data_IF_780983560979
#
_entry.id   IF_780983560979
#
_cell.length_a   1.000
_cell.length_b   1.000
_cell.length_c   1.000
_cell.angle_alpha   90.00
_cell.angle_beta   90.00
_cell.angle_gamma   90.00
#
_symmetry.space_group_name_H-M   'P 1'
#
loop_
_entity.id
_entity.type
_entity.pdbx_description
1 polymer ?
#
# COMPACT_ATOMS: atom_id res chain seq x y z
N UNK A 1 0.78 -27.81 -7.42
CA UNK A 1 0.61 -26.66 -8.56
C UNK A 1 1.77 -25.67 -8.38
N UNK A 2 2.72 -25.33 -9.57
CA UNK A 2 3.89 -24.22 -9.46
C UNK A 2 2.58 -22.89 -10.23
N UNK A 3 3.21 -22.08 -9.19
CA UNK A 3 3.24 -20.85 -8.97
C UNK A 3 4.09 -19.61 -9.57
N UNK A 4 4.49 -19.43 -10.59
CA UNK A 4 5.25 -18.58 -11.02
C UNK A 4 5.34 -17.11 -10.81
N UNK A 5 6.17 -16.47 -10.58
CA UNK A 5 6.44 -15.26 -9.73
C UNK A 5 7.34 -14.28 -10.17
N UNK A 6 7.04 -13.09 -10.35
CA UNK A 6 7.91 -12.05 -11.27
C UNK A 6 8.00 -11.13 -10.24
N UNK A 7 9.18 -10.37 -10.10
CA UNK A 7 8.98 -9.66 -8.68
C UNK A 7 9.57 -8.31 -9.02
N UNK A 8 9.09 -7.02 -8.90
CA UNK A 8 9.37 -5.53 -9.31
C UNK A 8 9.50 -5.36 -7.71
N UNK A 9 10.56 -4.48 -7.46
CA UNK A 9 11.13 -4.27 -6.65
C UNK A 9 12.22 -4.86 -5.69
N UNK A 10 13.18 -5.09 -5.55
CA UNK A 10 13.59 -5.56 -4.27
C UNK A 10 14.52 -4.29 -3.34
N UNK A 11 13.30 -3.55 -2.39
CA UNK A 11 13.46 -2.56 -1.78
C UNK A 11 13.24 -3.52 0.10
N UNK A 12 13.04 -2.77 0.78
CA UNK A 12 12.07 -3.49 1.81
C UNK A 12 11.12 -4.57 1.69
N UNK A 13 10.09 -4.39 1.27
CA UNK A 13 8.91 -4.88 1.02
C UNK A 13 9.63 -6.39 -0.19
N UNK A 14 10.07 -6.27 -1.03
CA UNK A 14 10.17 -7.09 -2.28
C UNK A 14 10.90 -8.07 -1.44
N UNK A 15 12.21 -7.20 -0.31
CA UNK A 15 12.98 -8.67 0.10
C UNK A 15 12.45 -9.18 1.03
N UNK A 16 11.50 -8.50 1.89
CA UNK A 16 10.49 -9.75 2.83
C UNK A 16 9.94 -10.30 2.37
N UNK A 17 9.32 -9.75 1.14
CA UNK A 17 8.19 -10.85 0.27
C UNK A 17 9.40 -12.02 -0.25
N UNK A 18 10.40 -11.90 -0.90
CA UNK A 18 11.35 -13.24 -0.89
C UNK A 18 11.38 -14.33 0.14
N UNK A 19 12.50 -13.50 1.14
CA UNK A 19 12.72 -14.48 2.28
C UNK A 19 11.37 -15.12 2.83
N UNK A 20 10.40 -14.77 2.90
CA UNK A 20 8.76 -15.38 3.58
C UNK A 20 8.08 -16.15 2.41
N UNK A 21 8.56 -15.91 1.04
CA UNK A 21 8.24 -17.13 0.20
C UNK A 21 9.17 -18.49 0.41
N UNK A 22 10.79 -18.11 0.70
CA UNK A 22 11.27 -19.67 0.67
C UNK A 22 11.52 -19.75 2.59
N UNK A 23 10.90 -18.62 3.53
CA UNK A 23 10.51 -19.72 4.90
C UNK A 23 9.56 -20.75 4.82
N UNK A 24 8.39 -20.12 3.98
CA UNK A 24 7.16 -20.73 3.84
C UNK A 24 6.71 -21.90 3.23
N UNK A 25 7.83 -22.24 2.58
CA UNK A 25 7.88 -23.30 1.00
C UNK A 25 7.42 -24.74 1.59
N UNK A 26 7.22 -24.73 2.67
CA UNK A 26 6.93 -25.87 3.06
C UNK A 26 5.52 -26.15 3.15
N UNK A 27 5.10 -25.11 4.24
CA UNK A 27 3.87 -24.63 4.58
C UNK A 27 3.03 -24.63 3.42
N UNK A 28 2.96 -23.64 2.14
CA UNK A 28 2.51 -23.38 0.70
C UNK A 28 2.09 -25.14 0.16
N UNK A 29 3.40 -25.52 -0.01
CA UNK A 29 3.50 -26.73 -0.48
C UNK A 29 2.37 -28.00 0.03
N UNK A 30 2.53 -28.07 1.51
CA UNK A 30 1.75 -29.03 2.62
C UNK A 30 0.55 -29.27 2.41
N UNK A 31 0.09 -27.54 3.09
CA UNK A 31 -1.29 -27.22 2.87
C UNK A 31 -2.02 -26.56 2.02
N UNK A 32 -1.46 -26.23 1.25
CA UNK A 32 -2.12 -25.71 -0.28
C UNK A 32 -1.64 -25.87 -1.73
N UNK A 33 -0.74 -27.13 -1.60
CA UNK A 33 -0.39 -27.58 -3.04
C UNK A 33 0.46 -26.92 -3.94
N UNK A 34 1.07 -25.96 -3.04
CA UNK A 34 1.42 -24.57 -4.20
C UNK A 34 3.21 -24.98 -4.05
N UNK A 35 3.83 -24.67 -4.79
CA UNK A 35 5.51 -24.89 -5.21
C UNK A 35 5.21 -23.40 -6.14
N UNK A 36 6.01 -22.36 -4.90
CA UNK A 36 6.20 -20.82 -5.09
C UNK A 36 7.45 -20.47 -5.90
N UNK A 37 7.47 -20.45 -7.38
CA UNK A 37 8.59 -20.32 -8.06
C UNK A 37 8.76 -18.69 -8.54
N UNK A 38 9.55 -18.68 -7.93
CA UNK A 38 10.72 -16.62 -8.32
C UNK A 38 11.19 -16.79 -9.52
N UNK A 39 10.71 -16.62 -10.97
CA UNK A 39 11.29 -16.33 -11.86
C UNK A 39 12.31 -15.05 -12.48
N UNK A 40 11.90 -14.06 -12.09
CA UNK A 40 12.51 -13.01 -11.97
C UNK A 40 12.53 -12.20 -10.90
N UNK A 41 13.25 -11.47 -10.70
CA UNK A 41 13.55 -10.18 -9.87
C UNK A 41 14.15 -9.03 -10.22
N UNK A 42 13.87 -7.71 -10.34
CA UNK A 42 13.84 -6.53 -10.54
C UNK A 42 14.36 -5.59 -10.08
N UNK A 43 15.09 -4.50 -10.30
CA UNK A 43 14.79 -3.43 -9.53
C UNK A 43 15.08 -2.34 -10.51
N UNK A 44 15.51 -0.55 -9.99
CA UNK A 44 15.25 0.26 -11.17
C UNK A 44 16.10 -0.39 -12.56
N UNK A 45 17.35 -0.63 -12.17
CA UNK A 45 18.86 -0.36 -12.75
C UNK A 45 18.82 -2.01 -13.41
N UNK A 46 18.51 -3.55 -12.72
CA UNK A 46 18.93 -4.72 -13.16
C UNK A 46 17.88 -5.61 -12.72
N UNK A 47 18.09 -6.83 -13.46
CA UNK A 47 17.15 -8.18 -13.20
C UNK A 47 17.94 -8.94 -13.32
N UNK A 48 17.63 -10.04 -12.06
CA UNK A 48 18.11 -11.34 -12.18
C UNK A 48 16.79 -12.38 -12.42
N UNK A 49 17.05 -13.08 -13.69
CA UNK A 49 16.62 -14.16 -13.92
C UNK A 49 16.55 -15.72 -13.42
N UNK A 50 15.95 -16.08 -13.27
CA UNK A 50 15.80 -17.98 -13.44
C UNK A 50 15.73 -18.78 -14.40
N UNK A 51 16.31 -18.42 -15.44
CA UNK A 51 16.13 -18.63 -16.70
C UNK A 51 17.37 -20.21 -16.89
N UNK A 52 16.89 -21.23 -16.60
CA UNK A 52 17.79 -22.46 -17.02
C UNK A 52 17.75 -23.26 -17.76
N UNK A 53 18.52 -23.50 -18.96
CA UNK A 53 17.91 -24.30 -20.20
C UNK A 53 18.01 -25.72 -20.09
N UNK A 54 18.60 -26.17 -18.90
CA UNK A 54 19.09 -27.33 -19.11
C UNK A 54 18.37 -28.11 -17.97
N UNK A 55 17.34 -27.71 -17.00
CA UNK A 55 16.02 -28.44 -16.35
C UNK A 55 14.73 -27.83 -16.36
N UNK A 56 13.95 -28.82 -15.65
CA UNK A 56 12.70 -28.63 -15.86
C UNK A 56 12.44 -27.78 -14.72
N UNK A 57 12.18 -26.12 -15.30
CA UNK A 57 12.63 -25.17 -14.59
C UNK A 57 11.57 -24.42 -13.20
N UNK A 58 11.82 -24.45 -12.15
CA UNK A 58 11.20 -23.75 -10.77
C UNK A 58 11.97 -22.82 -10.46
N UNK A 59 12.73 -21.59 -11.35
CA UNK A 59 13.07 -20.13 -10.80
C UNK A 59 14.14 -20.56 -10.41
N UNK A 60 14.83 -19.14 -9.93
CA UNK A 60 15.60 -18.80 -8.93
C UNK A 60 15.74 -20.07 -7.20
N UNK A 61 16.72 -20.70 -7.42
CA UNK A 61 16.26 -21.70 -6.06
C UNK A 61 16.98 -20.89 -4.68
N UNK A 62 16.61 -21.38 -3.74
CA UNK A 62 16.63 -20.87 -2.05
C UNK A 62 17.52 -19.88 -1.96
N UNK A 63 18.86 -20.50 -2.13
CA UNK A 63 20.39 -20.06 -1.84
C UNK A 63 20.73 -19.06 -2.97
N UNK A 64 19.98 -18.80 -3.91
CA UNK A 64 20.15 -17.65 -4.82
C UNK A 64 18.96 -16.78 -4.41
N UNK A 65 18.18 -16.86 -4.10
CA UNK A 65 16.61 -15.99 -3.21
C UNK A 65 17.78 -15.04 -2.17
N UNK A 66 18.07 -15.88 -0.99
CA UNK A 66 18.55 -15.70 0.34
C UNK A 66 20.31 -14.77 -0.23
N UNK A 67 20.77 -15.14 -1.41
CA UNK A 67 22.15 -14.07 -1.56
C UNK A 67 21.76 -12.90 -1.97
N UNK A 68 20.20 -13.19 -3.01
CA UNK A 68 20.14 -11.62 -4.20
C UNK A 68 19.60 -10.38 -2.40
N UNK A 69 18.45 -11.56 -1.50
CA UNK A 69 17.97 -10.46 -0.09
C UNK A 69 19.42 -9.76 0.25
N UNK A 70 20.17 -10.69 0.94
CA UNK A 70 21.35 -10.33 1.41
C UNK A 70 22.24 -8.75 0.46
N UNK A 71 22.40 -9.34 -0.33
CA UNK A 71 23.55 -8.81 -1.49
C UNK A 71 22.57 -7.09 -1.51
N UNK A 72 20.92 -7.12 -1.70
CA UNK A 72 20.37 -5.76 -1.75
C UNK A 72 20.39 -5.33 -0.27
N UNK A 73 20.17 -5.90 0.68
CA UNK A 73 20.38 -5.46 1.90
C UNK A 73 21.62 -4.30 2.18
N UNK A 74 22.85 -4.75 1.91
CA UNK A 74 23.99 -4.21 2.15
C UNK A 74 23.81 -3.05 0.37
N UNK A 75 23.11 -2.77 -0.02
CA UNK A 75 23.00 -1.63 -0.74
C UNK A 75 23.82 -2.36 -2.64
N UNK A 76 23.45 -3.33 -2.39
CA UNK A 76 24.18 -3.96 -4.07
C UNK A 76 22.94 -3.49 -5.42
N UNK A 77 23.60 -3.64 -6.30
CA UNK A 77 22.29 -3.02 -7.51
C UNK A 77 22.19 -4.46 -8.45
N UNK A 78 21.52 -5.05 -8.96
CA UNK A 78 21.12 -6.02 -9.11
C UNK A 78 21.54 -6.19 -10.86
N UNK A 79 22.37 -5.24 -11.26
CA UNK A 79 22.24 -5.14 -12.32
C UNK A 79 24.03 -5.69 -12.45
N UNK A 80 24.71 -5.53 -11.23
CA UNK A 80 25.91 -5.97 -10.81
C UNK A 80 25.87 -7.12 -9.94
N UNK A 81 25.10 -7.58 -10.13
CA UNK A 81 25.18 -9.16 -9.13
C UNK A 81 25.76 -10.33 -10.46
N UNK A 82 26.13 -11.33 -9.61
CA UNK A 82 26.71 -12.61 -10.16
C UNK A 82 25.52 -13.24 -10.90
N UNK A 83 24.43 -13.16 -10.82
CA UNK A 83 23.26 -13.55 -11.59
C UNK A 83 22.48 -12.32 -12.45
N UNK A 84 22.93 -11.71 -12.22
CA UNK A 84 22.04 -10.09 -12.86
C UNK A 84 22.53 -9.75 -14.03
N UNK A 85 21.87 -8.81 -14.81
CA UNK A 85 22.05 -8.17 -16.10
C UNK A 85 21.35 -6.42 -15.88
N UNK A 86 21.94 -5.69 -16.49
CA UNK A 86 21.28 -4.57 -17.02
C UNK A 86 19.83 -4.90 -17.38
N UNK A 87 18.48 -3.39 -17.04
CA UNK A 87 17.38 -3.71 -17.45
C UNK A 87 17.03 -2.24 -17.70
N UNK A 88 16.33 -2.01 -18.66
CA UNK A 88 15.84 -0.98 -18.82
C UNK A 88 14.39 -0.65 -19.37
N UNK A 89 13.57 -2.20 -19.72
CA UNK A 89 12.67 -1.80 -19.61
C UNK A 89 11.94 -3.26 -19.18
N UNK A 90 10.98 -2.92 -18.17
CA UNK A 90 10.53 -4.34 -16.87
C UNK A 90 9.08 -5.23 -18.13
N UNK A 91 8.42 -4.64 -19.17
CA UNK A 91 8.08 -5.01 -19.77
C UNK A 91 8.62 -6.61 -20.77
N UNK A 92 9.96 -5.84 -21.30
CA UNK A 92 10.39 -7.29 -21.98
C UNK A 92 11.11 -7.99 -20.46
N UNK A 93 11.17 -7.81 -19.44
CA UNK A 93 11.45 -8.71 -18.23
C UNK A 93 10.32 -9.52 -18.24
N UNK A 94 9.15 -8.91 -17.95
CA UNK A 94 8.22 -10.07 -17.42
C UNK A 94 7.72 -11.08 -18.87
N UNK A 95 8.19 -10.43 -20.26
CA UNK A 95 7.91 -11.23 -21.45
C UNK A 95 8.81 -12.39 -21.62
N UNK A 96 10.12 -11.81 -21.14
CA UNK A 96 11.10 -13.19 -21.34
C UNK A 96 10.95 -14.22 -19.93
N UNK A 97 10.64 -13.68 -18.93
CA UNK A 97 10.74 -14.56 -17.94
C UNK A 97 9.15 -14.94 -17.73
N UNK A 98 8.20 -14.51 -17.83
CA UNK A 98 6.84 -14.81 -17.52
C UNK A 98 6.36 -16.20 -18.38
N UNK A 99 5.58 -16.59 -17.77
CA UNK A 99 4.75 -18.06 -18.52
C UNK A 99 3.37 -18.28 -17.90
N UNK A 100 2.46 -19.35 -18.70
CA UNK A 100 0.99 -19.05 -18.22
C UNK A 100 1.17 -19.12 -16.69
N UNK A 101 -0.01 -18.35 -16.17
CA UNK A 101 -0.30 -18.59 -14.61
C UNK A 101 0.82 -17.66 -13.88
N UNK A 102 1.51 -17.00 -14.69
CA UNK A 102 2.66 -16.10 -14.06
C UNK A 102 1.21 -14.82 -13.07
N UNK A 103 2.31 -14.92 -11.86
CA UNK A 103 2.00 -13.69 -10.91
C UNK A 103 3.09 -12.48 -10.99
N UNK A 104 2.82 -11.39 -11.23
CA UNK A 104 3.92 -10.18 -11.46
C UNK A 104 3.54 -9.43 -9.61
N UNK A 105 4.60 -9.67 -9.04
CA UNK A 105 4.17 -8.82 -8.07
C UNK A 105 4.92 -6.76 -7.78
N UNK A 106 4.29 -6.38 -7.32
CA UNK A 106 4.63 -4.65 -8.03
C UNK A 106 5.22 -4.24 -6.34
N UNK A 107 6.12 -4.60 -5.68
CA UNK A 107 6.78 -4.01 -4.47
C UNK A 107 7.93 -2.63 -4.99
N UNK A 108 7.30 -1.92 -5.39
CA UNK A 108 7.90 -0.69 -5.98
C UNK A 108 7.66 0.31 -5.46
N UNK A 109 8.31 2.10 -5.84
CA UNK A 109 7.02 3.08 -5.07
C UNK A 109 7.34 4.19 -6.36
N UNK A 110 7.33 3.80 -7.86
CA UNK A 110 7.05 4.26 -8.61
C UNK A 110 5.75 4.38 -9.61
N UNK A 111 5.75 5.47 -10.40
CA UNK A 111 4.62 5.24 -11.43
C UNK A 111 4.86 4.20 -12.70
N UNK A 112 6.10 4.43 -12.81
CA UNK A 112 6.57 3.58 -14.20
C UNK A 112 6.29 2.10 -14.21
N UNK A 113 5.56 1.69 -13.33
CA UNK A 113 5.56 0.45 -13.45
C UNK A 113 4.28 -0.04 -14.32
N UNK A 114 3.37 1.15 -14.01
CA UNK A 114 1.99 1.18 -14.82
C UNK A 114 1.58 0.17 -15.82
N UNK A 115 2.40 0.48 -16.93
CA UNK A 115 2.30 0.14 -17.69
C UNK A 115 3.03 -1.59 -18.52
N UNK A 116 4.01 -1.68 -17.38
CA UNK A 116 4.25 -2.92 -17.38
C UNK A 116 3.22 -3.88 -16.76
N UNK A 117 3.02 -3.79 -16.02
CA UNK A 117 1.72 -4.49 -15.29
C UNK A 117 0.24 -4.37 -15.84
N UNK A 118 -0.06 -3.72 -16.51
CA UNK A 118 -0.91 -3.56 -18.10
C UNK A 118 -0.89 -4.86 -18.79
N UNK A 119 0.70 -4.88 -19.37
CA UNK A 119 1.20 -5.67 -20.24
C UNK A 119 0.88 -6.90 -19.67
N UNK A 120 1.42 -7.38 -18.60
CA UNK A 120 1.56 -8.64 -17.58
C UNK A 120 0.14 -8.94 -17.35
N UNK A 121 -1.38 -8.29 -17.42
CA UNK A 121 -2.58 -8.42 -17.83
C UNK A 121 -2.81 -8.70 -19.20
N UNK A 122 -2.53 -8.33 -19.87
CA UNK A 122 -3.07 -8.33 -21.61
C UNK A 122 -2.23 -9.61 -22.16
N UNK A 123 -1.36 -10.11 -21.33
CA UNK A 123 -0.43 -11.84 -21.69
C UNK A 123 -1.02 -12.25 -20.83
N UNK A 124 -2.27 -12.55 -19.86
CA UNK A 124 -3.24 -12.79 -18.79
C UNK A 124 -2.68 -13.44 -17.72
N UNK A 125 -1.58 -12.54 -17.38
CA UNK A 125 -0.71 -12.49 -15.94
C UNK A 125 -1.67 -12.09 -15.21
N UNK A 126 -1.00 -12.73 -13.97
CA UNK A 126 -1.79 -11.80 -12.56
C UNK A 126 -0.82 -10.71 -12.11
N UNK A 127 -1.62 -10.03 -11.21
CA UNK A 127 -0.65 -8.55 -10.54
C UNK A 127 -1.11 -8.93 -9.43
N UNK A 128 0.05 -8.55 -8.20
CA UNK A 128 -0.33 -7.96 -6.55
C UNK A 128 0.80 -7.15 -7.12
N UNK A 129 -0.08 -5.94 -5.98
CA UNK A 129 0.48 -4.66 -5.86
C UNK A 129 0.25 -4.66 -4.41
N UNK A 130 1.64 -3.93 -4.16
CA UNK A 130 2.47 -3.36 -2.77
C UNK A 130 2.08 -1.76 -3.34
N UNK A 131 2.50 -1.79 -4.16
CA UNK A 131 2.49 -0.34 -4.95
C UNK A 131 1.51 0.86 -4.86
N UNK A 132 1.13 1.63 -4.70
CA UNK A 132 -0.28 2.61 -4.65
C UNK A 132 -0.06 3.15 -5.80
N UNK A 133 0.82 3.37 -6.04
CA UNK A 133 0.83 4.88 -7.68
C UNK A 133 0.31 4.27 -8.48
N UNK A 134 0.77 3.18 -9.35
CA UNK A 134 -0.42 2.47 -10.65
C UNK A 134 -1.87 2.66 -10.39
N UNK A 135 -2.41 2.77 -8.47
CA UNK A 135 -3.60 3.05 -8.63
C UNK A 135 -4.49 4.04 -8.17
N UNK A 136 -3.68 5.40 -8.68
CA UNK A 136 -3.78 7.02 -7.83
C UNK A 136 -3.28 7.61 -9.37
N UNK A 137 -2.32 7.05 -9.99
CA UNK A 137 -2.56 7.83 -11.68
C UNK A 137 -4.15 7.86 -11.83
N UNK A 138 -4.47 8.08 -13.33
CA UNK A 138 -5.74 8.46 -14.36
C UNK A 138 -6.64 7.27 -13.96
N UNK A 139 -7.87 7.46 -14.03
CA UNK A 139 -8.99 7.07 -13.21
C UNK A 139 -8.83 5.45 -14.67
N UNK A 140 -8.26 6.06 -15.58
CA UNK A 140 -8.49 4.64 -17.02
C UNK A 140 -7.70 3.48 -16.56
N UNK A 141 -6.33 4.00 -16.14
CA UNK A 141 -5.62 2.98 -15.86
C UNK A 141 -5.78 2.10 -14.72
N UNK A 142 -6.08 2.63 -13.57
CA UNK A 142 -7.20 1.88 -12.30
C UNK A 142 -7.95 0.95 -13.12
N UNK A 143 -8.86 1.49 -13.47
CA UNK A 143 -10.18 0.77 -14.21
C UNK A 143 -9.41 -0.50 -14.92
N UNK A 144 -8.21 0.04 -15.93
CA UNK A 144 -7.64 -1.49 -16.37
C UNK A 144 -6.88 -2.20 -15.40
N UNK A 145 -6.69 -1.73 -14.57
CA UNK A 145 -5.77 -2.53 -13.50
C UNK A 145 -6.79 -3.91 -12.72
N UNK A 146 -7.71 -3.02 -12.30
CA UNK A 146 -8.71 -3.36 -11.17
C UNK A 146 -9.90 -4.54 -11.31
N UNK A 147 -10.25 -4.43 -12.78
CA UNK A 147 -10.92 -5.08 -13.95
C UNK A 147 -10.60 -6.15 -15.04
N UNK A 148 -9.50 -6.50 -15.02
CA UNK A 148 -8.44 -7.03 -15.97
C UNK A 148 -9.16 -9.06 -15.29
N UNK A 149 -9.78 -9.07 -16.21
CA UNK A 149 -10.10 -10.72 -16.03
C UNK A 149 -11.55 -11.12 -15.07
N UNK A 150 -12.51 -9.98 -14.81
CA UNK A 150 -13.48 -9.73 -14.57
C UNK A 150 -14.22 -10.20 -15.42
N UNK A 151 -15.02 -11.43 -15.52
CA UNK A 151 -15.79 -12.05 -16.59
C UNK A 151 -17.02 -11.30 -17.34
N UNK A 152 -16.39 -11.46 -18.43
CA UNK A 152 -17.30 -11.01 -19.69
C UNK A 152 -16.42 -10.17 -20.86
N UNK A 153 -16.41 -10.63 -21.40
CA UNK A 153 -16.29 -9.50 -23.03
C UNK A 153 -16.41 -8.14 -22.87
N UNK A 154 -16.88 -7.83 -22.29
CA UNK A 154 -17.53 -6.50 -21.86
C UNK A 154 -16.96 -5.61 -21.26
N UNK A 155 -16.02 -5.32 -21.55
CA UNK A 155 -14.85 -3.71 -21.44
C UNK A 155 -15.64 -2.85 -22.14
N UNK A 156 -16.79 -2.83 -22.55
CA UNK A 156 -17.20 -1.49 -23.78
C UNK A 156 -18.75 -0.99 -23.31
N UNK A 157 -19.21 -1.70 -22.29
CA UNK A 157 -20.67 -1.42 -22.06
C UNK A 157 -20.58 -1.13 -20.69
N UNK A 158 -19.82 -0.32 -20.12
CA UNK A 158 -20.07 0.63 -18.11
C UNK A 158 -20.37 -0.47 -17.48
N UNK A 159 -20.40 -1.75 -17.67
CA UNK A 159 -20.57 -2.78 -16.88
C UNK A 159 -19.71 -2.62 -15.20
N UNK A 160 -20.16 -2.95 -14.24
CA UNK A 160 -19.74 -3.00 -13.11
C UNK A 160 -19.46 -4.20 -12.52
N UNK A 161 -18.07 -4.88 -13.38
CA UNK A 161 -17.50 -5.88 -12.81
C UNK A 161 -16.86 -5.92 -11.55
N UNK A 162 -16.98 -7.40 -11.23
CA UNK A 162 -16.60 -7.10 -9.63
C UNK A 162 -15.31 -7.71 -9.54
N UNK A 163 -15.27 -6.15 -9.47
CA UNK A 163 -13.40 -5.64 -9.44
C UNK A 163 -12.11 -6.78 -8.74
N UNK A 164 -12.75 -7.54 -7.76
CA UNK A 164 -12.26 -8.30 -6.63
C UNK A 164 -11.88 -9.59 -7.14
N UNK A 165 -12.83 -9.90 -8.18
CA UNK A 165 -12.57 -10.96 -9.09
C UNK A 165 -11.94 -11.24 -9.80
N UNK A 166 -11.34 -10.00 -10.78
CA UNK A 166 -9.91 -9.93 -11.52
C UNK A 166 -8.83 -10.65 -11.08
N UNK A 167 -7.73 -10.11 -11.92
CA UNK A 167 -6.60 -11.13 -12.27
C UNK A 167 -5.40 -9.80 -11.67
N UNK A 168 -6.05 -9.03 -10.73
CA UNK A 168 -5.42 -7.80 -9.55
C UNK A 168 -5.65 -7.78 -8.15
N UNK A 169 -4.64 -7.92 -7.62
CA UNK A 169 -4.88 -7.63 -6.08
C UNK A 169 -4.17 -6.34 -5.31
N UNK A 170 -4.72 -6.02 -4.72
CA UNK A 170 -4.03 -4.92 -4.04
C UNK A 170 -4.27 -4.46 -2.38
N UNK A 171 -4.35 -5.77 -2.02
CA UNK A 171 -4.85 -5.40 -0.46
C UNK A 171 -4.33 -4.63 0.59
N UNK A 172 -2.76 -5.15 0.17
CA UNK A 172 -1.73 -4.08 0.76
C UNK A 172 -0.93 -2.75 0.49
N UNK A 173 -2.06 -2.20 -0.92
CA UNK A 173 -2.01 -0.73 -0.91
C UNK A 173 -2.40 0.50 0.00
N UNK A 174 -3.18 -0.44 1.36
CA UNK A 174 -4.49 0.09 2.41
C UNK A 174 -4.04 -0.44 3.66
N UNK A 175 -3.07 -0.16 4.37
CA UNK A 175 -2.57 -0.68 5.52
C UNK A 175 -2.22 -1.41 5.89
N UNK A 176 -1.09 -1.89 4.86
CA UNK A 176 0.02 -2.98 4.88
C UNK A 176 -0.82 -4.14 4.82
N UNK A 177 -1.26 -5.25 5.88
CA UNK A 177 -1.53 -6.84 5.81
C UNK A 177 -3.09 -6.69 6.06
N UNK A 178 -3.03 -5.83 6.40
CA UNK A 178 -5.00 -5.12 7.80
C UNK A 178 -5.72 -5.37 5.62
N UNK A 179 -6.74 -6.43 5.99
CA UNK A 179 -7.99 -6.32 5.34
C UNK A 179 -8.85 -5.39 4.92
N UNK A 180 -8.25 -4.30 4.71
CA UNK A 180 -9.19 -2.93 4.52
C UNK A 180 -9.52 -2.96 2.75
N UNK A 181 -9.25 -3.38 1.91
CA UNK A 181 -9.55 -3.59 0.80
C UNK A 181 -10.39 -4.96 0.43
N UNK A 182 -10.62 -6.08 1.01
CA UNK A 182 -11.26 -7.27 1.08
C UNK A 182 -12.01 -6.93 1.52
N UNK A 183 -12.51 -6.58 2.87
CA UNK A 183 -13.61 -5.65 3.78
C UNK A 183 -14.19 -4.66 3.00
N UNK A 184 -13.97 -3.67 2.67
CA UNK A 184 -14.52 -2.87 1.44
C UNK A 184 -15.15 -3.82 0.14
N UNK A 185 -14.56 -4.63 -0.74
CA UNK A 185 -14.96 -4.97 -1.35
C UNK A 185 -16.38 -6.48 -1.22
N UNK A 186 -15.88 -6.94 0.25
CA UNK A 186 -17.34 -7.69 0.65
C UNK A 186 -18.24 -7.06 0.52
N UNK A 187 -18.28 -5.88 1.52
CA UNK A 187 -19.07 -5.13 1.86
C UNK A 187 -19.93 -4.47 0.56
N UNK A 188 -19.51 -4.09 -0.95
CA UNK A 188 -19.95 -3.57 -1.98
C UNK A 188 -20.41 -5.02 -2.58
N UNK A 189 -19.87 -5.95 -2.52
CA UNK A 189 -20.21 -7.06 -3.25
C UNK A 189 -21.64 -7.71 -2.75
N UNK A 190 -21.54 -7.66 -1.34
CA UNK A 190 -23.24 -7.95 -0.72
C UNK A 190 -24.06 -6.82 -0.69
N UNK A 191 -24.21 -6.10 -1.33
CA UNK A 191 -25.03 -4.85 -1.34
C UNK A 191 -25.10 -3.93 -0.42
N UNK A 192 -24.49 -4.02 0.73
CA UNK A 192 -24.57 -3.24 2.28
C UNK A 192 -24.23 -1.89 1.70
N UNK A 193 -24.70 -0.81 1.71
CA UNK A 193 -24.56 0.55 1.23
C UNK A 193 -23.36 1.43 2.35
N UNK A 194 -22.08 1.25 1.67
CA UNK A 194 -21.22 1.93 2.43
C UNK A 194 -21.40 3.80 2.30
N UNK A 195 -21.94 4.28 3.40
CA UNK A 195 -22.26 5.94 3.36
C UNK A 195 -21.03 6.28 3.79
N UNK A 196 -20.11 5.94 4.58
CA UNK A 196 -18.87 6.61 5.20
C UNK A 196 -17.85 5.50 5.22
N UNK A 197 -16.39 6.07 4.94
CA UNK A 197 -15.16 5.31 5.12
C UNK A 197 -14.38 6.73 5.99
N UNK A 198 -13.83 6.63 7.10
CA UNK A 198 -13.05 7.14 8.17
C UNK A 198 -11.83 6.14 8.62
N UNK A 199 -10.70 7.09 8.28
CA UNK A 199 -9.82 5.85 8.83
C UNK A 199 -8.17 6.90 9.30
N UNK A 200 -7.55 6.45 10.29
CA UNK A 200 -5.73 7.03 10.39
C UNK A 200 -4.93 6.03 9.15
N UNK A 201 -4.40 6.39 8.53
CA UNK A 201 -3.60 5.16 7.40
C UNK A 201 -2.19 5.46 7.52
N UNK A 202 -2.07 6.34 8.63
CA UNK A 202 -0.43 6.46 8.79
C UNK A 202 -0.01 6.28 9.86
N UNK A 203 0.94 5.79 10.34
CA UNK A 203 1.90 5.21 11.63
C UNK A 203 2.53 6.69 12.27
N UNK A 204 3.55 7.25 10.94
CA UNK A 204 3.94 8.18 11.95
C UNK A 204 3.19 9.71 12.23
N UNK A 205 2.03 9.66 11.61
CA UNK A 205 0.92 10.82 11.68
C UNK A 205 0.21 10.31 12.97
N UNK A 206 0.11 8.99 13.05
CA UNK A 206 -0.77 8.22 14.46
C UNK A 206 0.40 8.72 15.67
N UNK A 207 1.61 8.60 15.66
CA UNK A 207 2.42 9.32 17.27
C UNK A 207 2.35 10.39 16.97
N UNK A 208 2.27 11.26 15.84
CA UNK A 208 2.13 12.85 16.37
C UNK A 208 0.78 13.19 17.14
N UNK A 209 0.15 12.35 16.62
CA UNK A 209 -1.38 12.98 17.32
C UNK A 209 -1.42 12.61 18.75
N UNK A 210 -0.58 11.22 18.63
CA UNK A 210 -0.64 10.46 20.24
C UNK A 210 -0.17 11.38 21.38
N UNK A 211 1.22 12.03 21.08
CA UNK A 211 1.97 13.11 21.56
C UNK A 211 1.77 14.17 21.74
N UNK A 212 0.77 14.62 20.62
CA UNK A 212 -0.07 16.33 20.86
C UNK A 212 -1.53 15.80 21.84
N UNK A 213 -1.89 14.45 21.77
CA UNK A 213 -3.00 14.03 22.96
C UNK A 213 -2.55 14.18 24.42
N UNK A 214 -0.98 13.94 24.35
CA UNK A 214 -0.23 14.07 25.50
C UNK A 214 0.48 14.83 26.23
N UNK A 215 -0.09 16.21 25.52
CA UNK A 215 -0.07 17.38 25.60
C UNK A 215 1.73 17.80 25.05
N UNK A 216 2.72 17.27 24.56
CA UNK A 216 3.71 17.24 24.27
C UNK A 216 3.79 18.21 22.83
N UNK A 217 4.47 19.32 22.98
CA UNK A 217 4.55 20.43 21.85
C UNK A 217 4.68 19.54 20.55
N UNK A 218 4.23 20.21 19.36
CA UNK A 218 4.09 19.86 18.09
C UNK A 218 5.45 19.21 17.21
N UNK A 219 6.47 20.40 17.82
CA UNK A 219 7.92 20.04 17.05
C UNK A 219 8.89 19.02 17.95
N UNK A 220 8.71 19.04 19.06
CA UNK A 220 8.96 18.34 19.90
C UNK A 220 8.70 16.95 19.58
N UNK A 221 7.32 16.74 19.12
CA UNK A 221 6.84 15.22 18.27
C UNK A 221 7.37 14.87 17.33
N UNK A 222 7.48 15.77 16.34
CA UNK A 222 8.10 15.77 15.01
C UNK A 222 9.24 15.11 14.91
N UNK A 223 10.33 15.75 15.83
CA UNK A 223 11.59 15.79 15.98
C UNK A 223 11.78 14.45 16.48
N UNK A 224 11.10 13.58 17.61
CA UNK A 224 11.13 12.53 17.91
C UNK A 224 11.04 11.38 17.28
N UNK A 225 9.73 11.73 16.18
CA UNK A 225 9.25 10.72 15.04
C UNK A 225 10.69 10.49 14.08
N UNK A 226 11.56 11.46 13.79
CA UNK A 226 12.29 11.74 12.94
C UNK A 226 13.33 10.78 13.27
N UNK A 227 13.77 10.87 14.68
CA UNK A 227 15.14 10.71 15.37
C UNK A 227 14.66 9.26 15.36
N UNK A 228 13.80 8.80 15.82
CA UNK A 228 13.14 7.19 15.67
C UNK A 228 13.01 6.65 14.84
N UNK A 229 13.04 7.10 13.48
CA UNK A 229 12.98 7.14 11.99
C UNK A 229 11.84 6.20 11.42
N UNK A 230 10.65 6.86 12.47
CA UNK A 230 9.13 6.78 12.01
C UNK A 230 8.89 7.86 10.93
N UNK A 231 9.48 9.08 10.56
CA UNK A 231 9.43 9.82 9.10
C UNK A 231 9.88 9.13 8.47
N UNK A 232 9.64 9.45 6.73
CA UNK A 232 10.50 9.45 5.53
C UNK A 232 11.82 10.87 6.06
N UNK A 233 12.69 10.64 5.14
CA UNK A 233 14.30 11.34 5.59
C UNK A 233 13.49 12.92 5.43
N UNK A 234 12.89 13.61 5.09
CA UNK A 234 11.91 13.99 4.89
C UNK A 234 10.63 14.14 5.09
N UNK A 235 10.60 14.36 6.68
CA UNK A 235 9.50 14.57 7.42
C UNK A 235 7.90 15.13 6.56
N UNK A 236 8.14 16.20 6.01
CA UNK A 236 6.77 16.54 4.66
C UNK A 236 6.44 15.59 3.91
N UNK A 237 6.86 14.70 3.57
CA UNK A 237 6.24 13.60 3.19
C UNK A 237 5.63 12.84 3.51
N UNK A 238 5.49 12.60 5.18
CA UNK A 238 4.13 12.75 6.04
C UNK A 238 3.37 13.52 6.28
N UNK A 239 3.95 14.48 6.86
CA UNK A 239 3.29 15.62 7.47
C UNK A 239 2.21 16.21 6.35
N UNK A 240 2.56 16.01 4.92
CA UNK A 240 1.74 16.62 3.90
C UNK A 240 0.62 15.85 3.70
N UNK A 241 0.63 14.26 4.21
CA UNK A 241 -0.68 13.94 4.13
C UNK A 241 -0.73 12.85 2.63
N UNK A 242 0.46 13.14 2.15
CA UNK A 242 -0.20 12.64 0.32
C UNK A 242 -0.33 10.92 0.44
N UNK A 243 0.25 10.59 0.84
CA UNK A 243 0.19 8.84 1.39
C UNK A 243 -1.10 8.58 1.80
N UNK A 244 -1.68 9.18 2.55
CA UNK A 244 -3.00 9.32 3.14
C UNK A 244 -3.72 9.55 2.13
N UNK A 245 -4.06 10.39 1.45
CA UNK A 245 -4.58 10.78 0.24
C UNK A 245 -4.41 9.65 -0.57
N UNK A 246 -3.65 9.17 -1.25
CA UNK A 246 -3.26 7.94 -2.25
C UNK A 246 -4.38 6.93 -1.73
N UNK A 247 -4.26 6.57 -0.60
CA UNK A 247 -5.18 5.39 0.17
C UNK A 247 -6.39 5.74 -0.51
N UNK A 248 -6.95 6.68 0.32
CA UNK A 248 -8.03 7.39 0.64
C UNK A 248 -8.60 7.39 -0.38
N UNK A 249 -8.12 7.58 -1.89
CA UNK A 249 -8.53 7.91 -3.56
C UNK A 249 -8.56 6.53 -3.89
N UNK A 250 -8.14 5.69 -3.32
CA UNK A 250 -7.67 4.61 -3.77
C UNK A 250 -9.22 3.45 -3.16
N UNK A 251 -9.47 3.72 -1.86
CA UNK A 251 -11.24 3.18 -1.40
C UNK A 251 -12.24 3.91 -1.55
N UNK A 252 -11.93 5.01 -2.23
CA UNK A 252 -13.24 5.74 -2.86
C UNK A 252 -13.16 5.20 -4.41
N UNK A 253 -12.11 4.72 -5.03
CA UNK A 253 -12.35 4.28 -6.35
C UNK A 253 -12.86 3.05 -6.28
N UNK A 254 -12.69 2.15 -4.86
CA UNK A 254 -13.10 0.90 -4.53
C UNK A 254 -15.00 0.85 -4.44
N UNK A 255 -15.39 2.03 -3.78
CA UNK A 255 -16.70 2.43 -3.61
C UNK A 255 -17.66 2.46 -5.41
N UNK A 256 -16.54 2.47 -5.81
CA UNK A 256 -17.20 3.03 -7.85
C UNK A 256 -16.94 4.47 -7.62
N UNK A 257 -16.19 5.63 -7.62
CA UNK A 257 -16.61 6.67 -7.46
C UNK A 257 -15.71 7.25 -8.46
N UNK A 258 -15.71 7.85 -9.62
CA UNK A 258 -14.32 8.38 -10.39
C UNK A 258 -14.07 9.52 -10.31
N UNK A 259 -13.03 9.42 -9.36
CA UNK A 259 -12.28 10.86 -8.58
C UNK A 259 -10.72 10.97 -8.99
N UNK A 260 -9.78 11.40 -8.96
CA UNK A 260 -8.59 11.90 -9.64
C UNK A 260 -7.65 12.54 -8.27
N UNK A 261 -6.60 12.06 -7.69
CA UNK A 261 -5.77 12.72 -6.91
C UNK A 261 -6.14 14.47 -6.80
N UNK A 262 -6.36 15.11 -7.91
CA UNK A 262 -6.67 16.53 -7.22
C UNK A 262 -8.11 16.74 -6.91
N UNK A 263 -9.19 15.87 -6.78
CA UNK A 263 -10.39 15.52 -6.35
C UNK A 263 -9.91 15.71 -4.71
N UNK A 264 -9.09 15.17 -4.21
CA UNK A 264 -8.92 14.67 -3.06
C UNK A 264 -8.55 15.72 -2.43
N UNK A 265 -9.39 16.18 -1.25
CA UNK A 265 -9.15 17.91 -0.48
C UNK A 265 -8.16 17.57 0.85
N UNK A 266 -6.69 17.89 0.47
CA UNK A 266 -6.03 17.07 1.32
C UNK A 266 -5.15 18.76 2.59
N UNK A 267 -5.04 18.49 3.73
CA UNK A 267 -4.87 19.73 4.38
C UNK A 267 -3.38 19.28 5.44
N UNK A 268 -2.12 19.18 4.96
CA UNK A 268 -1.28 18.84 5.33
C UNK A 268 -0.87 19.55 7.04
N UNK A 269 0.19 19.09 7.71
CA UNK A 269 -0.08 19.93 9.36
C UNK A 269 1.16 20.81 9.34
N UNK A 270 1.55 21.32 7.91
CA UNK A 270 2.36 22.75 7.90
C UNK A 270 2.19 23.72 6.87
N UNK A 271 2.47 24.69 7.18
CA UNK A 271 1.58 25.77 5.91
C UNK A 271 2.76 25.56 4.73
N UNK A 272 1.95 26.03 3.87
CA UNK A 272 2.73 26.44 2.63
C UNK A 272 3.92 26.71 2.41
N UNK A 273 4.36 27.72 3.29
CA UNK A 273 5.58 28.22 3.54
C UNK A 273 6.97 27.73 3.73
N UNK A 274 6.16 26.60 4.07
CA UNK A 274 7.46 25.98 5.08
C UNK A 274 7.86 24.68 3.85
N UNK A 275 6.83 24.65 2.65
CA UNK A 275 7.11 23.73 1.88
C UNK A 275 8.70 24.11 1.19
N UNK A 276 9.09 24.91 1.22
CA UNK A 276 10.74 25.01 0.22
C UNK A 276 11.73 25.37 1.13
N UNK A 277 11.95 25.23 2.75
CA UNK A 277 12.93 25.02 3.13
C UNK A 277 13.51 23.94 3.15
N UNK A 278 14.90 24.20 3.53
CA UNK A 278 15.62 22.79 3.53
C UNK A 278 15.39 21.94 5.02
N UNK A 279 15.33 20.86 4.93
CA UNK A 279 14.88 19.83 5.99
C UNK A 279 15.53 20.46 7.39
N UNK A 280 16.59 20.44 7.66
CA UNK A 280 17.15 21.18 8.58
C UNK A 280 16.30 22.16 8.75
N UNK A 281 16.09 23.47 8.12
CA UNK A 281 15.35 24.84 8.31
C UNK A 281 14.32 24.58 8.72
N UNK A 282 12.94 23.62 8.06
CA UNK A 282 11.86 22.79 8.34
C UNK A 282 12.14 22.67 9.65
N UNK A 283 12.67 21.70 10.06
CA UNK A 283 13.16 21.26 11.52
C UNK A 283 12.78 22.45 12.64
N UNK A 284 13.89 23.13 12.15
CA UNK A 284 13.73 24.13 13.34
C UNK A 284 12.84 25.68 13.18
N UNK A 285 12.06 25.22 12.15
CA UNK A 285 11.06 26.32 12.17
C UNK A 285 9.75 25.77 13.14
N UNK A 286 9.40 24.01 13.34
CA UNK A 286 8.60 23.80 13.66
C UNK A 286 7.59 24.54 14.89
N UNK A 287 8.62 24.39 16.03
CA UNK A 287 8.04 25.28 16.92
C UNK A 287 7.11 26.82 17.30
N UNK A 288 7.32 27.17 15.37
CA UNK A 288 5.74 28.07 15.69
C UNK A 288 4.46 28.02 15.39
N UNK A 289 4.58 26.64 15.10
CA UNK A 289 3.28 26.16 15.13
C UNK A 289 3.11 24.76 16.15
N UNK A 290 3.51 24.92 17.41
CA UNK A 290 3.64 24.56 19.00
C UNK A 290 2.29 25.29 19.17
N UNK A 291 2.20 26.75 19.41
CA UNK A 291 1.01 27.30 20.14
C UNK A 291 -0.31 26.79 19.05
N UNK A 292 -0.41 26.97 17.76
CA UNK A 292 -1.60 26.56 17.41
C UNK A 292 -2.17 24.81 17.59
N UNK A 293 -1.01 23.60 17.64
CA UNK A 293 -1.46 22.75 17.54
C UNK A 293 -1.88 22.49 19.25
N UNK A 294 -1.37 23.52 20.15
CA UNK A 294 -2.02 23.16 21.60
C UNK A 294 -3.34 24.04 21.52
N UNK A 295 -3.47 25.41 20.84
CA UNK A 295 -5.25 25.64 20.70
C UNK A 295 -6.30 24.92 20.31
N UNK A 296 -5.50 24.04 19.13
CA UNK A 296 -6.46 23.05 18.83
C UNK A 296 -6.71 21.88 19.47
N UNK A 297 -6.30 21.42 20.26
CA UNK A 297 -5.72 20.07 21.01
C UNK A 297 -7.12 19.96 22.33
N UNK A 298 -6.81 21.88 22.89
CA UNK A 298 -7.58 21.96 24.55
C UNK A 298 -9.08 22.35 23.66
N UNK A 299 -9.13 22.87 22.30
CA UNK A 299 -10.35 22.89 21.71
C UNK A 299 -11.49 22.13 21.33
N UNK A 300 -10.67 21.00 21.06
CA UNK A 300 -10.90 19.59 21.06
C UNK A 300 -11.15 18.92 22.12
N UNK A 301 -10.90 18.67 23.12
CA UNK A 301 -10.82 18.29 24.46
C UNK A 301 -12.20 19.45 24.90
N UNK A 302 -11.99 20.31 25.00
CA UNK A 302 -13.58 21.41 25.48
C UNK A 302 -14.53 20.30 25.23
N UNK A 303 -14.87 19.99 24.11
CA UNK A 303 -16.21 19.46 23.07
C UNK A 303 -15.71 17.69 23.20
N UNK A 304 -14.87 17.59 24.62
CA UNK A 304 -15.31 16.03 25.07
C UNK A 304 -14.23 14.74 23.42
N UNK A 305 -13.65 15.42 22.66
CA UNK A 305 -12.67 15.06 21.39
C UNK A 305 -11.34 15.23 21.51
N UNK A 306 -11.19 14.47 20.51
CA UNK A 306 -9.52 14.22 20.45
C UNK A 306 -8.81 14.70 19.10
N UNK A 307 -7.78 15.22 18.66
CA UNK A 307 -7.27 15.51 17.22
C UNK A 307 -7.07 13.60 17.03
N UNK A 308 -7.38 13.89 15.49
CA UNK A 308 -6.69 12.66 14.54
C UNK A 308 -6.25 13.24 13.38
N UNK A 309 -5.53 12.94 12.97
CA UNK A 309 -4.79 13.05 10.96
C UNK A 309 -5.40 11.32 10.38
N UNK A 310 -6.83 11.68 9.61
CA UNK A 310 -7.71 11.13 9.04
C UNK A 310 -7.98 11.13 7.79
N UNK A 311 -8.44 10.49 6.91
CA UNK A 311 -9.00 10.32 5.78
C UNK A 311 -10.37 10.40 5.75
N UNK A 312 -11.61 11.31 5.11
CA UNK A 312 -13.00 11.12 5.37
C UNK A 312 -13.60 10.75 3.98
N UNK A 313 -14.30 9.91 3.40
CA UNK A 313 -14.77 9.59 2.39
C UNK A 313 -16.11 9.33 2.10
N UNK A 314 -17.10 10.31 2.66
CA UNK A 314 -18.31 10.61 2.72
C UNK A 314 -19.32 11.48 1.44
N UNK A 315 -20.14 11.00 1.03
CA UNK A 315 -21.57 12.05 0.40
C UNK A 315 -19.80 12.50 -0.97
N UNK A 316 -19.54 11.49 -1.68
CA UNK A 316 -19.24 11.92 -2.88
C UNK A 316 -17.79 12.76 -2.65
N UNK A 317 -17.36 12.80 -1.47
CA UNK A 317 -16.18 13.81 -1.12
C UNK A 317 -15.16 12.95 -0.28
N UNK A 318 -14.06 13.17 -0.94
CA UNK A 318 -12.53 12.05 0.08
C UNK A 318 -11.85 13.38 0.28
N UNK A 319 -11.89 13.93 1.88
CA UNK A 319 -10.91 14.37 2.59
C UNK A 319 -9.98 13.89 3.81
N UNK A 320 -8.58 14.56 3.45
CA UNK A 320 -7.58 14.25 4.35
C UNK A 320 -7.02 15.20 5.27
N UNK A 321 -6.98 15.42 6.16
CA UNK A 321 -6.33 16.04 7.51
C UNK A 321 -6.73 15.99 9.03
N UNK A 322 -6.78 17.08 9.53
CA UNK A 322 -6.88 16.81 10.93
C UNK A 322 -8.35 16.46 11.05
N UNK A 323 -9.28 16.02 11.44
CA UNK A 323 -10.39 15.87 12.74
C UNK A 323 -10.49 15.45 14.08
N UNK A 324 -11.27 16.32 14.41
CA UNK A 324 -11.80 16.27 16.47
C UNK A 324 -12.90 15.23 15.67
N UNK A 325 -12.41 13.68 16.45
CA UNK A 325 -13.12 12.67 16.27
C UNK A 325 -13.60 12.85 18.73
N UNK A 326 -14.74 11.85 18.57
CA UNK A 326 -14.78 11.63 20.01
C UNK A 326 -14.20 10.78 20.53
N UNK A 327 -13.85 10.96 21.86
CA UNK A 327 -12.80 10.58 22.42
C UNK A 327 -13.02 8.59 22.98
N UNK A 328 -14.61 8.45 22.47
CA UNK A 328 -14.84 7.36 23.19
C UNK A 328 -14.81 6.59 21.58
N UNK A 329 -14.97 7.33 20.42
CA UNK A 329 -15.02 6.43 19.35
C UNK A 329 -14.02 5.22 19.19
N UNK A 330 -14.03 4.59 18.60
CA UNK A 330 -12.85 3.96 17.87
C UNK A 330 -11.84 4.52 17.30
N UNK A 331 -12.10 5.22 16.10
CA UNK A 331 -11.15 6.51 16.06
C UNK A 331 -9.83 6.91 17.36
N UNK A 332 -11.12 7.82 17.88
CA UNK A 332 -10.58 8.54 19.28
C UNK A 332 -9.76 7.61 19.94
N UNK A 333 -10.10 6.83 20.51
CA UNK A 333 -8.90 5.65 21.12
C UNK A 333 -8.09 5.01 20.40
N UNK A 334 -7.90 5.34 19.23
CA UNK A 334 -6.62 4.93 18.55
C UNK A 334 -5.16 5.51 19.19
N UNK A 335 -4.45 5.21 19.35
CA UNK A 335 -2.87 5.58 19.96
C UNK A 335 -1.88 4.57 19.31
N UNK A 336 -0.20 5.33 19.60
CA UNK A 336 0.87 4.86 19.00
C UNK A 336 0.92 4.93 17.57
N UNK A 337 1.31 3.75 16.99
CA UNK A 337 1.29 3.53 15.32
C UNK A 337 0.31 2.97 14.60
N UNK A 338 -0.30 2.15 15.20
CA UNK A 338 -1.64 1.67 14.30
C UNK A 338 -2.26 2.30 13.42
N UNK A 339 -3.08 1.43 12.17
CA UNK A 339 -4.19 2.04 11.35
C UNK A 339 -5.61 1.70 12.22
N UNK A 340 -6.20 2.25 11.42
CA UNK A 340 -7.66 1.94 11.60
C UNK A 340 -8.21 2.62 10.86
N UNK A 341 -9.23 1.29 10.48
CA UNK A 341 -10.32 1.82 9.36
C UNK A 341 -11.94 1.31 9.84
N UNK A 342 -12.76 2.50 9.63
CA UNK A 342 -13.76 2.52 10.19
C UNK A 342 -15.20 2.75 8.94
N UNK A 343 -15.83 1.22 8.76
CA UNK A 343 -16.77 1.61 7.83
C UNK A 343 -18.09 1.84 8.44
N UNK A 344 -18.99 2.82 8.08
CA UNK A 344 -20.65 3.13 8.76
C UNK A 344 -21.10 2.83 7.05
N UNK A 345 -21.87 1.65 7.33
CA UNK A 345 -22.91 1.23 6.48
C UNK A 345 -24.29 1.03 6.74
N UNK A 346 -25.55 0.50 6.42
CA UNK A 346 -26.87 0.66 6.12
C UNK A 346 -26.60 -0.73 7.28
N UNK A 347 -26.02 -1.68 7.37
CA UNK A 347 -25.83 -2.85 8.65
C UNK A 347 -25.07 -2.07 9.55
N UNK A 348 -23.92 -1.83 9.35
CA UNK A 348 -23.05 -1.25 10.67
C UNK A 348 -23.27 0.63 10.69
N UNK A 349 -24.01 0.30 11.57
CA UNK A 349 -24.79 1.95 12.02
C UNK A 349 -25.97 1.51 13.26
N UNK A 350 -25.82 2.47 14.41
CA UNK A 350 -24.43 3.40 14.46
C UNK A 350 -22.77 3.22 14.87
N UNK A 351 -22.84 1.26 14.96
CA UNK A 351 -21.37 1.31 15.44
C UNK A 351 -21.01 0.69 14.02
N UNK A 352 -19.62 1.42 13.36
CA UNK A 352 -19.01 1.07 12.64
C UNK A 352 -18.29 -0.43 12.22
N UNK A 353 -18.09 -0.81 11.31
CA UNK A 353 -17.63 -2.91 11.12
C UNK A 353 -15.72 -1.38 11.54
N UNK A 354 -14.94 -1.98 12.22
CA UNK A 354 -13.62 -1.72 12.35
C UNK A 354 -12.87 -2.90 11.94
N UNK A 355 -11.58 -1.98 11.50
CA UNK A 355 -10.38 -3.03 11.24
C UNK A 355 -9.16 -2.32 11.50
N UNK A 356 -8.43 -2.49 12.68
CA UNK A 356 -7.54 -2.06 13.44
C UNK A 356 -6.47 -2.74 13.55
N UNK A 357 -4.95 -2.44 13.46
CA UNK A 357 -3.71 -3.24 14.10
C UNK A 357 -2.50 -2.43 13.06
N UNK A 358 -1.52 -3.33 13.04
CA UNK A 358 -0.09 -2.79 12.49
C UNK A 358 -0.47 -2.42 11.06
N UNK A 359 -0.58 -1.22 10.58
CA UNK A 359 -0.58 -0.93 9.32
C UNK A 359 0.64 -0.74 8.26
N UNK A 360 1.82 -0.75 8.86
CA UNK A 360 3.25 -0.53 8.10
C UNK A 360 4.06 -1.47 8.37
N UNK A 361 4.99 -1.47 7.76
CA UNK A 361 6.70 -2.68 7.84
C UNK A 361 6.60 -3.36 7.01
N UNK A 362 8.13 -3.36 6.64
CA UNK A 362 8.44 -4.45 5.52
C UNK A 362 7.77 -5.47 5.64
N UNK A 363 7.90 -6.57 6.50
CA UNK A 363 7.64 -7.71 6.68
C UNK A 363 6.06 -7.87 7.10
N UNK A 364 5.65 -7.17 7.62
CA UNK A 364 3.99 -7.26 7.63
C UNK A 364 3.74 -6.70 5.80
N UNK A 365 3.52 -5.68 5.06
CA UNK A 365 3.55 -5.78 3.54
C UNK A 365 3.36 -6.56 3.41
N UNK A 366 4.71 -7.49 3.06
CA UNK A 366 4.96 -8.60 2.22
C UNK A 366 4.25 -9.84 3.17
N UNK A 367 3.70 -10.03 3.75
CA UNK A 367 2.74 -11.33 4.44
C UNK A 367 1.42 -10.79 3.84
N UNK A 368 0.84 -9.71 3.36
CA UNK A 368 -0.31 -9.22 2.85
C UNK A 368 0.10 -9.40 1.53
N UNK A 369 1.20 -8.79 0.63
CA UNK A 369 1.56 -9.87 -0.59
C UNK A 369 1.41 -11.11 -0.96
N UNK A 370 1.94 -12.09 -0.04
CA UNK A 370 2.42 -13.35 0.10
C UNK A 370 0.84 -14.12 -0.27
N UNK A 371 -0.36 -13.26 1.00
CA UNK A 371 -1.75 -13.37 1.29
C UNK A 371 -2.06 -13.50 -0.17
N UNK A 372 -2.08 -12.37 -0.60
CA UNK A 372 -2.81 -11.94 -2.18
C UNK A 372 -2.04 -13.00 -3.39
N UNK A 373 -1.01 -13.20 -3.50
CA UNK A 373 -0.58 -14.37 -4.16
C UNK A 373 -1.01 -15.71 -4.07
N UNK A 374 -1.26 -16.09 -2.84
CA UNK A 374 -1.94 -17.45 -2.60
C UNK A 374 -3.19 -17.28 -2.96
N UNK A 375 -4.00 -16.06 -2.97
CA UNK A 375 -5.25 -15.86 -3.56
C UNK A 375 -5.27 -15.96 -4.46
N UNK A 376 -4.22 -15.63 -5.49
CA UNK A 376 -4.46 -15.18 -7.46
C UNK A 376 -4.05 -17.08 -7.72
N UNK A 377 -3.62 -17.86 -7.09
CA UNK A 377 -3.15 -19.48 -7.05
C UNK A 377 -4.62 -19.61 -7.66
N UNK A 378 -5.72 -19.52 -7.24
CA UNK A 378 -6.85 -20.16 -6.95
C UNK A 378 -8.30 -19.24 -7.49
N UNK A 379 -7.31 -17.98 -8.11
CA UNK A 379 -8.85 -17.31 -8.99
C UNK A 379 -8.25 -17.58 -10.85
N UNK A 380 -9.43 -18.13 -11.34
CA UNK A 380 -9.19 -18.62 -13.01
C UNK A 380 -9.16 -17.27 -13.59
#
# INVERSE_FOLDING_TARGET
>A
QDLPIIVLGAGGVGRAFIRQVVENRGLHAEQYGLWLSVLAVCDRDGAVLGLDSRRDQHGLDDPNLLDLVSYKAEGGRLAEHRLGGPQNDLAAVIDIAGRPGAVVVDCTATEETAWALLFALERKYKVVLANKKPLTIDQEVYDRLTRAGATGDEAHNGGHGVRHLGRCRWETTCGAALPVVSTLNRLVAAGDAVHKIAGAFSGTLGFVMTGLQAGQPFSTVVREAHRLGYTEPDPRDDLGGLDVARKALILARGLGWQLDMRDVQVRGLYPAEMASLSVSDFLAALPQLDADFRDRVEMAATDGKVLRYAATIEDGRCRVGLVAVDAASPLGRLSGTDNLVEFSTRWYTPNPLVVQGRGAGADVTASGVLADVIEMAYTT
#
